data_IF_387806109976
#
_entry.id   IF_387806109976
#
_cell.length_a   1.000
_cell.length_b   1.000
_cell.length_c   1.000
_cell.angle_alpha   90.00
_cell.angle_beta   90.00
_cell.angle_gamma   90.00
#
_symmetry.space_group_name_H-M   'P 1'
#
loop_
_entity.id
_entity.type
_entity.pdbx_description
1 polymer ?
#
# COMPACT_ATOMS: atom_id res chain seq x y z
N UNK A 1 -11.59 -17.47 -27.38
CA UNK A 1 -11.01 -17.93 -26.35
C UNK A 1 -10.01 -17.20 -25.28
N UNK A 2 -9.47 -16.77 -24.16
CA UNK A 2 -8.80 -16.09 -23.60
C UNK A 2 -7.92 -17.27 -23.22
N UNK A 3 -6.54 -16.96 -23.42
CA UNK A 3 -5.52 -17.77 -22.77
C UNK A 3 -4.89 -17.36 -21.17
N UNK A 4 -5.42 -17.45 -20.26
CA UNK A 4 -4.71 -17.27 -18.76
C UNK A 4 -3.25 -17.76 -18.66
N UNK A 5 -2.45 -16.84 -18.75
CA UNK A 5 -0.96 -16.99 -18.26
C UNK A 5 -1.12 -17.04 -16.76
N UNK A 6 -0.39 -17.89 -15.82
CA UNK A 6 -0.91 -18.33 -14.62
C UNK A 6 0.78 -17.68 -13.88
N UNK A 7 0.63 -17.39 -12.50
CA UNK A 7 2.04 -16.93 -11.95
C UNK A 7 2.62 -18.17 -11.80
N UNK A 8 4.03 -17.98 -11.51
CA UNK A 8 4.81 -19.44 -10.70
C UNK A 8 4.16 -19.28 -8.95
N UNK A 9 4.80 -20.39 -8.61
CA UNK A 9 4.84 -20.24 -7.17
C UNK A 9 5.67 -19.40 -6.66
N UNK A 10 5.13 -18.88 -5.45
CA UNK A 10 5.97 -17.91 -4.68
C UNK A 10 7.17 -17.90 -4.15
N UNK A 11 7.41 -19.35 -3.91
CA UNK A 11 9.03 -19.49 -3.28
C UNK A 11 10.06 -19.76 -4.66
N UNK A 12 9.36 -20.14 -5.97
CA UNK A 12 10.05 -20.03 -7.01
C UNK A 12 10.39 -18.52 -7.43
N UNK A 13 9.27 -18.03 -7.40
CA UNK A 13 9.45 -16.61 -7.71
C UNK A 13 10.43 -15.88 -7.02
N UNK A 14 10.43 -15.87 -5.97
CA UNK A 14 11.70 -15.38 -4.69
C UNK A 14 13.05 -16.03 -5.04
N UNK A 15 13.31 -16.94 -5.58
CA UNK A 15 14.56 -17.84 -5.70
C UNK A 15 15.17 -17.44 -7.24
N UNK A 16 13.98 -17.29 -7.84
CA UNK A 16 14.79 -16.15 -9.53
C UNK A 16 15.04 -14.78 -9.16
N UNK A 17 14.17 -14.24 -8.33
CA UNK A 17 14.49 -12.71 -8.18
C UNK A 17 15.62 -12.61 -7.58
N UNK A 18 15.75 -13.53 -6.55
CA UNK A 18 17.25 -13.23 -5.67
C UNK A 18 18.20 -13.25 -6.52
N UNK A 19 18.15 -14.20 -7.35
CA UNK A 19 19.15 -14.05 -8.70
C UNK A 19 19.43 -12.60 -9.56
N UNK A 20 18.42 -11.96 -9.91
CA UNK A 20 18.74 -11.30 -10.44
C UNK A 20 18.85 -9.73 -10.04
N UNK A 21 18.47 -9.21 -8.91
CA UNK A 21 18.54 -8.52 -8.15
C UNK A 21 19.11 -8.75 -6.44
N UNK A 22 20.26 -7.64 -5.75
CA UNK A 22 20.36 -8.17 -4.61
C UNK A 22 19.46 -7.33 -3.54
N UNK A 23 18.82 -7.80 -3.04
CA UNK A 23 17.91 -6.92 -1.93
C UNK A 23 17.59 -7.87 -1.05
N UNK A 24 17.19 -7.75 0.34
CA UNK A 24 17.09 -7.99 1.45
C UNK A 24 15.56 -9.36 1.12
N UNK A 25 15.61 -10.24 1.90
CA UNK A 25 14.48 -10.84 1.74
C UNK A 25 12.95 -10.92 1.73
N UNK A 26 13.17 -9.98 2.99
CA UNK A 26 11.60 -9.05 3.01
C UNK A 26 11.33 -8.37 1.93
N UNK A 27 12.49 -7.37 1.56
CA UNK A 27 12.10 -6.42 0.65
C UNK A 27 11.94 -7.22 -0.98
N UNK A 28 12.30 -8.60 -1.43
CA UNK A 28 11.81 -9.18 -2.95
C UNK A 28 10.54 -9.68 -2.00
N UNK A 29 9.75 -10.15 -1.35
CA UNK A 29 8.43 -10.91 -0.63
C UNK A 29 7.63 -9.51 -1.13
N UNK A 30 8.24 -8.55 0.10
CA UNK A 30 7.31 -7.67 -0.66
C UNK A 30 7.19 -7.26 -2.30
N UNK A 31 7.61 -7.01 -3.08
CA UNK A 31 8.00 -6.85 -4.28
C UNK A 31 7.04 -7.34 -4.88
N UNK A 32 6.99 -8.94 -4.59
CA UNK A 32 6.70 -10.15 -5.28
C UNK A 32 4.90 -9.79 -5.29
N UNK A 33 4.59 -10.06 -3.65
CA UNK A 33 3.30 -9.97 -3.56
C UNK A 33 2.93 -8.35 -3.93
N UNK A 34 3.44 -7.42 -3.67
CA UNK A 34 2.62 -6.38 -4.31
C UNK A 34 2.59 -6.25 -5.67
N UNK A 35 3.18 -6.96 -6.52
CA UNK A 35 3.24 -7.47 -7.57
C UNK A 35 1.89 -8.45 -8.20
N UNK A 36 1.38 -9.13 -7.49
CA UNK A 36 0.96 -10.03 -7.49
C UNK A 36 1.52 -11.44 -7.84
N UNK A 37 2.31 -11.91 -7.25
CA UNK A 37 3.24 -13.06 -7.77
C UNK A 37 3.93 -13.10 -9.01
N UNK A 38 3.73 -12.15 -9.64
CA UNK A 38 4.38 -11.70 -11.21
C UNK A 38 6.28 -11.79 -10.87
N UNK A 39 6.85 -12.27 -11.16
CA UNK A 39 7.98 -12.05 -10.74
C UNK A 39 9.10 -10.77 -11.92
N UNK A 40 8.43 -10.71 -12.92
CA UNK A 40 8.73 -9.61 -13.65
C UNK A 40 8.45 -8.22 -13.29
N UNK A 41 7.06 -8.06 -13.36
CA UNK A 41 6.88 -7.26 -12.83
C UNK A 41 7.43 -6.69 -10.92
N UNK A 42 7.77 -8.09 -10.63
CA UNK A 42 8.42 -7.35 -8.81
C UNK A 42 9.85 -6.73 -9.06
N UNK A 43 10.51 -7.41 -10.29
CA UNK A 43 11.67 -6.75 -10.88
C UNK A 43 11.90 -5.66 -11.39
N UNK A 44 10.71 -5.24 -11.86
CA UNK A 44 10.70 -4.08 -12.21
C UNK A 44 10.48 -2.63 -11.35
N UNK A 45 9.58 -3.05 -10.60
CA UNK A 45 9.59 -2.10 -9.00
C UNK A 45 10.77 -2.25 -8.53
N UNK A 46 11.85 -3.23 -8.06
CA UNK A 46 12.91 -3.25 -6.92
C UNK A 46 14.25 -2.63 -7.51
N UNK A 47 13.51 -2.50 -9.06
CA UNK A 47 14.68 -1.88 -10.07
C UNK A 47 14.61 0.12 -10.46
N UNK A 48 13.33 0.06 -10.21
CA UNK A 48 12.53 1.47 -10.31
C UNK A 48 12.92 2.47 -8.97
N UNK A 49 12.61 3.53 -9.58
CA UNK A 49 12.33 5.05 -8.26
C UNK A 49 11.20 4.20 -7.88
N UNK A 50 10.39 3.91 -7.77
CA UNK A 50 9.34 3.63 -7.33
C UNK A 50 9.55 3.07 -5.87
N UNK A 51 10.65 2.04 -6.20
CA UNK A 51 10.95 1.12 -4.93
C UNK A 51 11.40 2.31 -3.35
N UNK A 52 12.10 3.25 -3.91
CA UNK A 52 12.53 4.48 -3.07
C UNK A 52 11.27 5.64 -2.90
N UNK A 53 10.79 5.57 -3.55
CA UNK A 53 9.44 6.64 -3.73
C UNK A 53 8.31 6.15 -2.64
N UNK A 54 7.82 4.37 -2.66
CA UNK A 54 6.97 3.58 -1.24
C UNK A 54 7.89 3.55 0.03
N UNK A 55 9.22 3.73 -0.40
CA UNK A 55 9.84 3.50 1.13
C UNK A 55 9.68 5.32 1.79
N UNK A 56 9.39 6.33 0.99
CA UNK A 56 9.13 7.41 1.09
C UNK A 56 8.03 7.71 1.97
N UNK A 57 7.15 7.24 0.95
CA UNK A 57 5.68 7.04 1.51
C UNK A 57 5.65 6.48 2.91
N UNK A 58 6.07 5.63 3.11
CA UNK A 58 5.75 4.27 4.40
C UNK A 58 6.40 5.75 5.23
N UNK A 59 7.71 5.81 5.24
CA UNK A 59 8.62 6.55 6.31
C UNK A 59 7.36 8.30 6.53
N UNK A 60 6.78 8.89 5.70
CA UNK A 60 6.03 9.92 5.78
C UNK A 60 4.29 9.65 6.51
N UNK A 61 3.88 8.17 5.85
CA UNK A 61 2.92 7.25 6.74
C UNK A 61 3.07 7.36 7.85
N UNK A 62 4.15 6.71 8.80
CA UNK A 62 4.73 6.41 10.12
C UNK A 62 4.81 7.98 10.77
N UNK A 63 5.09 8.88 10.45
CA UNK A 63 4.82 10.50 11.11
C UNK A 63 3.55 10.95 11.20
N UNK A 64 2.75 10.66 9.77
CA UNK A 64 1.43 11.25 9.47
C UNK A 64 0.78 11.11 10.64
N UNK A 65 0.05 9.73 10.80
CA UNK A 65 -0.91 9.24 10.97
C UNK A 65 -0.87 8.84 12.87
N UNK A 66 -2.07 9.70 13.89
CA UNK A 66 -2.98 10.02 13.22
C UNK A 66 -3.81 11.55 13.10
N UNK A 67 -2.33 12.28 13.20
CA UNK A 67 -2.60 13.79 13.90
C UNK A 67 -2.07 14.87 12.20
N UNK A 68 -1.77 14.42 11.36
CA UNK A 68 -0.87 15.14 10.21
C UNK A 68 -1.62 14.65 9.04
N UNK A 69 -2.81 14.07 8.52
CA UNK A 69 -3.17 13.05 7.37
C UNK A 69 -2.32 13.98 6.26
N UNK A 70 -2.40 15.56 6.36
CA UNK A 70 -2.36 16.20 4.81
C UNK A 70 -0.81 16.08 4.42
N UNK A 71 -0.29 16.06 5.49
CA UNK A 71 1.05 15.51 4.98
C UNK A 71 1.38 14.67 3.80
N UNK A 72 0.67 13.84 3.80
CA UNK A 72 0.54 12.42 2.89
C UNK A 72 0.30 13.39 1.09
N UNK A 73 -0.23 14.02 1.16
CA UNK A 73 -1.24 14.35 -0.09
C UNK A 73 0.13 15.23 -0.84
N UNK A 74 1.01 15.39 -0.97
CA UNK A 74 2.29 15.68 -1.97
C UNK A 74 2.38 14.62 -2.41
N UNK A 75 3.10 13.19 -1.65
CA UNK A 75 3.20 12.43 -1.46
C UNK A 75 2.14 11.38 -2.63
N UNK A 76 1.15 11.70 -2.19
CA UNK A 76 -0.43 10.45 -3.08
C UNK A 76 -0.59 10.99 -4.44
N UNK A 77 -0.57 12.43 -4.66
CA UNK A 77 -1.06 13.01 -5.82
C UNK A 77 0.46 12.99 -6.73
N UNK A 78 2.02 12.62 -7.01
CA UNK A 78 2.63 12.46 -7.25
C UNK A 78 2.76 11.81 -8.36
N UNK A 79 2.40 11.91 -9.95
CA UNK A 79 2.88 10.60 -11.07
C UNK A 79 1.56 9.24 -10.78
N UNK A 80 1.83 8.52 -10.41
CA UNK A 80 0.49 7.47 -10.51
C UNK A 80 -0.26 7.43 -9.07
N UNK A 81 -1.25 8.02 -9.01
CA UNK A 81 -2.04 8.37 -7.69
C UNK A 81 -2.69 7.04 -7.51
N UNK A 82 -3.10 6.32 -8.03
CA UNK A 82 -4.03 4.92 -8.33
C UNK A 82 -2.87 4.12 -7.44
N UNK A 83 -1.57 3.94 -8.53
CA UNK A 83 -0.32 3.02 -7.36
C UNK A 83 -0.32 3.56 -6.47
N UNK A 84 -0.30 4.63 -5.51
CA UNK A 84 0.20 5.25 -4.30
C UNK A 84 -0.75 4.67 -3.19
N UNK A 85 -2.61 5.07 -3.86
CA UNK A 85 -3.23 4.41 -3.03
C UNK A 85 -3.66 3.01 -2.96
N UNK A 86 -3.10 2.39 -3.99
CA UNK A 86 -2.50 1.00 -3.64
C UNK A 86 -1.74 0.39 -2.72
N UNK A 87 -0.37 1.22 -2.53
CA UNK A 87 0.42 0.75 -1.59
C UNK A 87 -0.06 1.27 -0.35
N UNK A 88 -0.98 2.50 -0.15
CA UNK A 88 -1.69 2.43 0.77
C UNK A 88 -2.46 1.39 1.85
N UNK A 89 -3.51 1.14 0.59
CA UNK A 89 -4.81 0.16 0.97
C UNK A 89 -3.64 -0.88 1.57
N UNK A 90 -2.97 -1.69 0.85
CA UNK A 90 -2.08 -2.94 0.79
C UNK A 90 -1.79 -2.67 2.32
N UNK A 91 -0.97 -1.89 3.07
CA UNK A 91 -0.70 -1.68 4.32
C UNK A 91 -1.84 -1.43 5.47
N UNK A 92 -3.00 -1.14 4.44
CA UNK A 92 -4.32 -0.92 6.17
C UNK A 92 -4.61 -2.21 6.00
N UNK A 93 -4.50 -2.82 4.53
CA UNK A 93 -5.42 -4.44 4.92
C UNK A 93 -4.16 -5.31 5.77
N UNK A 94 -2.82 -5.16 5.91
CA UNK A 94 -1.76 -5.69 6.60
C UNK A 94 -2.05 -5.60 8.11
N UNK A 95 -2.59 -3.89 8.71
CA UNK A 95 -2.96 -3.97 9.82
C UNK A 95 -3.85 -4.52 10.02
N UNK A 96 -5.03 -4.60 9.45
CA UNK A 96 -5.92 -5.61 9.25
C UNK A 96 -6.27 -7.04 9.55
N UNK A 97 -4.54 -7.42 8.88
CA UNK A 97 -4.31 -8.98 8.98
C UNK A 97 -3.48 -9.20 10.77
N UNK A 98 -2.79 -7.91 11.31
CA UNK A 98 -2.25 -7.66 12.56
C UNK A 98 -3.02 -7.98 14.10
N UNK A 99 -4.46 -7.07 13.30
CA UNK A 99 -5.34 -7.33 14.70
C UNK A 99 -5.87 -8.62 14.57
N UNK A 100 -5.92 -9.77 13.51
CA UNK A 100 -6.50 -11.10 13.08
C UNK A 100 -5.45 -11.92 13.74
N UNK A 101 -4.31 -11.82 13.85
CA UNK A 101 -2.82 -12.32 14.58
C UNK A 101 -2.54 -13.22 13.13
N UNK A 102 -2.43 -12.69 11.60
CA UNK A 102 -2.68 -13.11 10.28
C UNK A 102 -1.39 -13.37 9.93
N UNK A 103 0.23 -13.07 11.27
CA UNK A 103 1.36 -11.93 10.30
C UNK A 103 2.11 -12.84 9.21
N UNK A 104 1.69 -14.23 8.78
CA UNK A 104 2.35 -15.05 7.82
C UNK A 104 1.82 -14.77 6.61
N UNK A 105 0.23 -13.94 6.07
CA UNK A 105 -0.09 -13.59 5.26
C UNK A 105 -0.09 -11.96 4.76
N UNK A 106 1.17 -11.41 5.38
CA UNK A 106 1.10 -9.85 5.06
C UNK A 106 2.02 -9.39 4.01
N UNK A 107 1.59 -8.70 3.24
CA UNK A 107 2.11 -8.20 1.84
C UNK A 107 3.18 -7.30 2.02
N UNK A 108 3.66 -6.10 2.74
CA UNK A 108 4.11 -5.58 3.62
C UNK A 108 5.14 -6.18 4.30
N UNK A 109 5.54 -7.09 4.15
CA UNK A 109 6.96 -7.99 4.94
C UNK A 109 8.10 -6.69 5.47
N UNK A 110 8.75 -6.15 4.57
CA UNK A 110 9.75 -5.09 4.67
C UNK A 110 9.29 -4.37 5.62
N UNK A 111 7.65 -3.61 6.19
CA UNK A 111 7.40 -2.59 7.08
C UNK A 111 6.58 -3.32 8.06
N UNK A 112 6.94 -4.28 8.70
CA UNK A 112 6.17 -4.76 9.74
C UNK A 112 5.95 -4.08 10.94
N UNK A 113 7.02 -2.89 11.58
CA UNK A 113 7.08 -2.29 12.48
C UNK A 113 5.54 -0.99 12.21
N UNK A 114 5.88 -0.71 10.80
CA UNK A 114 4.72 0.37 10.56
C UNK A 114 3.80 -0.20 10.63
N UNK A 115 3.28 -1.50 10.20
CA UNK A 115 2.03 -1.78 10.07
C UNK A 115 1.57 -1.80 11.65
N UNK A 116 2.22 -2.65 12.68
CA UNK A 116 2.38 -2.70 14.42
C UNK A 116 1.98 -1.46 14.43
N UNK A 117 2.39 -0.52 14.87
CA UNK A 117 2.24 0.95 14.72
C UNK A 117 0.71 1.12 14.61
N UNK A 118 0.81 1.67 12.52
CA UNK A 118 -0.71 2.00 12.79
C UNK A 118 -1.83 1.05 13.08
N UNK A 119 -1.79 -0.28 13.43
CA UNK A 119 -2.30 -1.31 13.91
C UNK A 119 -3.03 -0.94 15.38
N UNK A 120 -1.67 -0.19 15.94
CA UNK A 120 -2.13 -0.01 17.86
C UNK A 120 -2.58 1.24 17.88
N UNK A 121 -2.63 2.45 16.46
CA UNK A 121 -3.13 3.71 16.75
C UNK A 121 -4.99 3.46 15.92
N UNK A 122 -5.05 3.26 15.09
CA UNK A 122 -6.24 2.62 14.16
C UNK A 122 -7.15 1.01 14.84
N UNK A 123 -8.08 1.99 14.79
CA UNK A 123 -8.99 0.73 15.82
C UNK A 123 -9.19 -0.32 14.22
N UNK A 124 -9.77 -1.61 14.44
CA UNK A 124 -10.00 -2.38 13.87
C UNK A 124 -11.67 -1.76 12.55
N UNK A 125 -12.59 -1.33 13.03
CA UNK A 125 -13.75 -0.61 12.54
C UNK A 125 -13.27 0.73 11.80
N UNK A 126 -12.50 1.61 12.28
CA UNK A 126 -11.71 2.67 11.42
C UNK A 126 -11.11 2.13 10.08
N UNK A 127 -10.21 1.05 10.43
CA UNK A 127 -9.17 0.33 9.34
C UNK A 127 -10.31 -0.14 8.14
N UNK A 128 -11.28 -1.12 8.65
CA UNK A 128 -12.65 -0.97 7.51
C UNK A 128 -13.06 0.02 6.65
N UNK A 129 -13.31 0.94 7.31
CA UNK A 129 -14.01 2.08 7.03
C UNK A 129 -12.93 3.03 5.78
N UNK A 130 -11.67 3.24 6.12
CA UNK A 130 -10.35 3.66 5.61
C UNK A 130 -10.19 2.76 4.75
N UNK A 131 -10.01 1.43 4.44
CA UNK A 131 -10.09 0.23 3.56
C UNK A 131 -11.58 0.94 2.51
N UNK A 132 -12.60 1.03 2.58
CA UNK A 132 -13.75 1.35 1.70
C UNK A 132 -13.75 2.69 1.45
N UNK A 133 -13.37 3.74 1.96
CA UNK A 133 -12.67 5.01 2.04
C UNK A 133 -11.72 5.19 0.35
N UNK A 134 -10.90 4.52 0.67
CA UNK A 134 -9.58 4.62 -0.25
C UNK A 134 -10.58 3.82 -1.52
N UNK A 135 -10.64 2.50 -0.85
CA UNK A 135 -10.94 1.69 -2.49
C UNK A 135 -11.82 2.52 -3.37
N UNK A 136 -13.45 3.62 -2.61
CA UNK A 136 -13.65 4.15 -4.20
C UNK A 136 -13.32 5.60 -4.12
N UNK A 137 -12.01 6.19 -3.17
CA UNK A 137 -11.20 6.96 -4.11
C UNK A 137 -10.43 6.34 -5.23
N UNK A 138 -9.43 5.67 -5.33
CA UNK A 138 -8.77 4.58 -6.88
C UNK A 138 -10.27 4.27 -7.32
N UNK A 139 -11.08 4.25 -6.90
CA UNK A 139 -12.06 3.87 -8.28
C UNK A 139 -12.32 4.56 -8.81
N UNK A 140 -12.58 6.63 -8.47
CA UNK A 140 -13.31 7.49 -9.48
C UNK A 140 -11.84 7.98 -9.74
N UNK A 141 -10.49 7.64 -9.51
CA UNK A 141 -9.64 8.22 -10.25
C UNK A 141 -9.32 7.67 -11.55
N UNK A 142 -9.31 5.85 -11.32
CA UNK A 142 -9.22 4.77 -12.64
C UNK A 142 -10.41 5.12 -13.59
N UNK A 143 -11.67 5.70 -13.43
CA UNK A 143 -12.91 5.26 -14.41
C UNK A 143 -13.06 7.24 -14.53
N UNK A 144 -12.12 8.01 -14.34
CA UNK A 144 -12.82 9.28 -14.39
C UNK A 144 -11.24 9.70 -14.74
N UNK A 145 -10.29 9.76 -16.03
CA UNK A 145 -8.91 10.45 -15.84
C UNK A 145 -9.23 11.92 -16.15
N UNK A 146 -10.02 12.53 -15.92
CA UNK A 146 -10.70 13.75 -16.44
C UNK A 146 -10.44 15.43 -14.92
N UNK A 147 -10.85 14.01 -13.82
CA UNK A 147 -10.83 14.50 -12.34
C UNK A 147 -9.63 14.74 -11.93
N UNK A 148 -9.91 16.31 -11.29
CA UNK A 148 -8.65 16.32 -10.56
C UNK A 148 -8.20 15.90 -9.17
N UNK A 149 -7.61 15.00 -9.36
CA UNK A 149 -7.45 14.00 -8.38
C UNK A 149 -6.70 14.28 -7.42
N UNK A 150 -5.99 15.36 -7.06
CA UNK A 150 -5.86 16.28 -5.57
C UNK A 150 -6.90 16.50 -5.17
N UNK A 151 -8.02 17.42 -5.69
CA UNK A 151 -9.29 17.73 -4.74
C UNK A 151 -9.50 15.86 -4.40
N UNK A 152 -9.52 15.05 -4.89
CA UNK A 152 -10.36 13.73 -4.78
C UNK A 152 -9.28 13.27 -3.72
N UNK A 153 -7.64 13.59 -3.54
CA UNK A 153 -7.19 12.95 -2.49
C UNK A 153 -7.42 13.91 -1.31
N UNK A 154 -7.41 15.30 -1.98
CA UNK A 154 -7.42 15.99 -0.15
C UNK A 154 -9.04 15.82 0.45
N UNK A 155 -10.19 15.51 0.22
CA UNK A 155 -11.42 15.05 0.43
C UNK A 155 -11.08 13.46 0.80
N UNK A 156 -10.62 12.49 0.76
CA UNK A 156 -10.32 11.71 1.25
C UNK A 156 -9.40 11.44 2.37
N UNK A 157 -8.07 12.47 2.50
CA UNK A 157 -7.82 12.57 3.75
C UNK A 157 -8.26 13.11 4.50
N UNK A 158 -8.88 14.08 4.19
CA UNK A 158 -9.87 15.21 5.60
C UNK A 158 -11.02 14.26 5.91
N UNK A 159 -11.55 12.90 4.99
CA UNK A 159 -12.64 12.27 6.12
C UNK A 159 -11.83 11.19 6.26
N UNK A 160 -10.73 10.85 5.86
CA UNK A 160 -9.97 9.90 6.72
C UNK A 160 -9.56 10.62 8.08
N UNK A 161 -9.07 11.48 8.05
CA UNK A 161 -8.45 11.98 9.59
C UNK A 161 -9.72 12.14 10.30
N UNK A 162 -10.93 12.18 10.05
CA UNK A 162 -12.16 12.13 10.62
C UNK A 162 -12.10 10.95 11.95
N UNK A 163 -11.98 9.98 11.04
CA UNK A 163 -12.13 8.21 11.18
C UNK A 163 -11.41 8.18 12.34
N UNK A 164 -10.14 8.50 12.84
CA UNK A 164 -9.21 8.11 13.81
C UNK A 164 -9.95 9.47 15.22
N UNK A 165 -10.48 10.51 14.84
CA UNK A 165 -11.17 11.10 16.14
C UNK A 165 -12.02 10.43 16.70
N UNK A 166 -12.55 10.51 18.68
CA UNK A 166 -13.19 9.73 19.08
C UNK A 166 -14.87 10.61 18.77
N UNK A 167 -15.42 10.12 18.70
CA UNK A 167 -16.96 9.86 18.77
C UNK A 167 -17.24 10.76 19.59
N UNK A 168 -17.46 12.20 19.26
CA UNK A 168 -18.19 13.21 20.33
C UNK A 168 -19.61 13.08 21.00
#
# INVERSE_FOLDING_TARGET
MVLHLAVPAEQQSLHWLSAQVSADPATLMTALRLAAGAPAAALEFLSSEQQTRRMQFCQTLSGAIPDDSLSLLPLLTQDDVALRIHWLMSLLLDCVKYHQNSLQWMTNTDQQALIARLATVISLPALHQSLTLWKQCRHRILETPAVNHELLVTEALLDWEQLFLPAV
#
